data_IF_837887096824
#
_entry.id   IF_837887096824
#
_cell.length_a   1.000
_cell.length_b   1.000
_cell.length_c   1.000
_cell.angle_alpha   90.00
_cell.angle_beta   90.00
_cell.angle_gamma   90.00
#
_symmetry.space_group_name_H-M   'P 1'
#
loop_
_entity.id
_entity.type
_entity.pdbx_description
1 polymer ?
#
# COMPACT_ATOMS: atom_id res chain seq x y z
N UNK A 1 17.51 -28.60 -72.86
CA UNK A 1 16.13 -29.29 -72.80
C UNK A 1 15.84 -29.22 -70.98
N UNK A 2 16.71 -29.45 -69.95
CA UNK A 2 16.84 -29.88 -69.08
C UNK A 2 16.79 -28.62 -68.29
N UNK A 3 17.23 -27.35 -68.45
CA UNK A 3 17.06 -25.76 -67.82
C UNK A 3 15.51 -25.30 -68.51
N UNK A 4 15.15 -25.80 -69.47
CA UNK A 4 13.64 -25.12 -69.56
C UNK A 4 12.45 -26.18 -68.64
N UNK A 5 12.94 -27.35 -68.18
CA UNK A 5 11.90 -28.22 -66.96
C UNK A 5 12.26 -27.01 -65.81
N UNK A 6 13.54 -26.80 -65.18
CA UNK A 6 13.90 -26.62 -64.27
C UNK A 6 13.14 -24.73 -64.41
N UNK A 7 13.22 -24.02 -65.06
CA UNK A 7 13.03 -22.95 -65.04
C UNK A 7 11.11 -23.00 -65.05
N UNK A 8 10.35 -23.86 -65.18
CA UNK A 8 8.89 -24.38 -65.18
C UNK A 8 8.78 -24.83 -63.56
N UNK A 9 9.41 -25.30 -63.20
CA UNK A 9 9.32 -26.14 -61.61
C UNK A 9 9.44 -24.85 -60.56
N UNK A 10 10.39 -24.06 -60.99
CA UNK A 10 10.90 -22.69 -59.88
C UNK A 10 9.70 -21.76 -60.34
N UNK A 11 9.07 -21.61 -61.87
CA UNK A 11 8.09 -21.07 -61.61
C UNK A 11 6.95 -20.76 -61.29
N UNK A 12 6.21 -22.51 -60.78
CA UNK A 12 4.91 -23.13 -59.73
C UNK A 12 4.84 -22.76 -58.67
N UNK A 13 6.69 -22.76 -57.70
CA UNK A 13 6.68 -22.50 -56.67
C UNK A 13 6.83 -21.14 -56.21
N UNK A 14 6.00 -20.48 -57.32
CA UNK A 14 6.00 -19.03 -57.40
C UNK A 14 4.89 -18.29 -57.25
N UNK A 15 4.06 -19.20 -57.42
CA UNK A 15 2.51 -18.95 -57.25
C UNK A 15 1.91 -19.20 -56.00
N UNK A 16 1.68 -18.31 -55.13
CA UNK A 16 0.86 -19.19 -54.13
C UNK A 16 -0.67 -19.14 -54.74
N UNK A 17 -0.89 -20.59 -55.08
CA UNK A 17 -1.88 -21.45 -54.99
C UNK A 17 -2.98 -20.87 -53.76
N UNK A 18 -3.27 -19.77 -53.68
CA UNK A 18 -4.53 -19.20 -52.75
C UNK A 18 -5.66 -20.30 -52.68
N UNK A 19 -5.47 -20.96 -52.26
CA UNK A 19 -6.39 -22.08 -51.95
C UNK A 19 -7.51 -21.76 -51.20
N UNK A 20 -8.08 -20.60 -51.76
CA UNK A 20 -9.37 -20.14 -51.63
C UNK A 20 -10.46 -20.92 -50.73
N UNK A 21 -10.59 -21.44 -49.33
CA UNK A 21 -11.37 -22.16 -48.97
C UNK A 21 -13.23 -21.16 -49.52
N UNK A 22 -13.92 -22.17 -49.87
CA UNK A 22 -15.14 -21.08 -49.95
C UNK A 22 -15.89 -21.03 -48.75
N UNK A 23 -15.95 -20.05 -48.07
CA UNK A 23 -15.51 -19.25 -46.82
C UNK A 23 -17.70 -19.19 -46.56
N UNK A 24 -18.19 -20.05 -46.49
CA UNK A 24 -19.56 -20.48 -46.51
C UNK A 24 -19.76 -19.56 -45.03
N UNK A 25 -21.19 -18.69 -45.43
CA UNK A 25 -21.47 -17.45 -44.66
C UNK A 25 -22.32 -18.68 -43.50
N UNK A 26 -22.50 -18.31 -42.13
CA UNK A 26 -22.67 -18.60 -40.96
C UNK A 26 -24.04 -18.50 -40.86
N UNK A 27 -24.77 -19.58 -41.70
CA UNK A 27 -25.96 -19.95 -41.67
C UNK A 27 -26.86 -20.45 -40.89
N UNK A 28 -28.08 -19.56 -40.24
CA UNK A 28 -28.84 -20.41 -39.24
C UNK A 28 -30.20 -20.88 -39.90
N UNK A 29 -31.34 -21.65 -39.67
CA UNK A 29 -32.42 -22.05 -40.06
C UNK A 29 -33.76 -22.23 -39.20
N UNK A 30 -34.38 -21.20 -39.26
CA UNK A 30 -35.91 -21.30 -38.25
C UNK A 30 -36.54 -22.02 -38.93
N UNK A 31 -37.06 -23.21 -38.14
CA UNK A 31 -38.35 -24.32 -38.84
C UNK A 31 -39.21 -24.41 -38.16
N UNK A 32 -40.76 -24.64 -38.28
CA UNK A 32 -41.80 -25.21 -37.41
C UNK A 32 -42.12 -26.46 -37.62
N UNK A 33 -42.77 -26.64 -36.83
CA UNK A 33 -43.14 -27.79 -36.82
C UNK A 33 -43.94 -28.67 -38.07
N UNK A 34 -42.93 -29.51 -38.40
CA UNK A 34 -43.26 -30.45 -39.93
C UNK A 34 -42.51 -29.74 -41.31
N UNK A 35 -41.72 -28.90 -40.95
CA UNK A 35 -40.99 -28.49 -41.93
C UNK A 35 -39.61 -28.86 -42.28
N UNK A 36 -39.40 -29.60 -43.83
CA UNK A 36 -38.34 -30.06 -44.38
C UNK A 36 -37.06 -29.53 -43.71
N UNK A 37 -36.10 -30.01 -43.07
CA UNK A 37 -34.66 -29.47 -42.92
C UNK A 37 -34.10 -29.34 -44.13
N UNK A 38 -33.82 -28.16 -44.29
CA UNK A 38 -33.15 -27.65 -45.39
C UNK A 38 -31.79 -28.26 -46.15
N UNK A 39 -30.94 -29.19 -45.00
CA UNK A 39 -29.59 -29.86 -44.82
C UNK A 39 -29.70 -30.60 -43.96
N UNK A 40 -29.18 -31.88 -44.21
CA UNK A 40 -28.43 -32.82 -43.30
C UNK A 40 -28.10 -32.93 -42.08
N UNK A 41 -28.34 -32.54 -41.17
CA UNK A 41 -27.14 -32.22 -39.91
C UNK A 41 -28.16 -31.28 -38.60
N UNK A 42 -26.97 -30.66 -37.90
CA UNK A 42 -27.51 -29.82 -36.91
C UNK A 42 -27.68 -28.67 -37.49
N UNK A 43 -28.92 -27.83 -37.33
CA UNK A 43 -29.50 -26.40 -38.07
C UNK A 43 -28.77 -25.25 -38.24
N UNK A 44 -27.61 -25.64 -37.96
CA UNK A 44 -26.18 -24.39 -38.41
C UNK A 44 -25.63 -25.24 -39.15
N UNK A 45 -25.03 -25.04 -40.24
CA UNK A 45 -24.07 -24.93 -41.09
C UNK A 45 -22.53 -25.09 -40.30
N UNK A 46 -21.93 -25.91 -40.76
CA UNK A 46 -20.34 -26.04 -40.51
C UNK A 46 -19.60 -24.85 -39.68
N UNK A 47 -19.39 -23.96 -40.46
CA UNK A 47 -19.00 -22.87 -40.04
C UNK A 47 -19.96 -22.21 -39.07
N UNK A 48 -21.01 -21.50 -39.34
CA UNK A 48 -21.91 -21.45 -38.22
C UNK A 48 -21.89 -21.91 -36.70
N UNK A 49 -21.54 -23.48 -36.96
CA UNK A 49 -21.27 -24.17 -35.38
C UNK A 49 -19.93 -23.65 -35.13
N UNK A 50 -18.77 -24.15 -35.75
CA UNK A 50 -17.58 -23.15 -35.71
C UNK A 50 -17.59 -22.24 -34.86
N UNK A 51 -18.20 -21.07 -35.41
CA UNK A 51 -17.92 -19.66 -35.36
C UNK A 51 -19.03 -19.44 -33.78
N UNK A 52 -20.25 -20.11 -33.81
CA UNK A 52 -20.79 -20.54 -32.10
C UNK A 52 -19.93 -21.13 -31.29
N UNK A 53 -18.86 -22.25 -31.59
CA UNK A 53 -18.15 -22.70 -30.13
C UNK A 53 -16.76 -21.37 -30.19
N UNK A 54 -15.85 -21.05 -31.23
CA UNK A 54 -15.21 -20.22 -30.98
C UNK A 54 -15.93 -18.99 -30.35
N UNK A 55 -17.21 -18.12 -30.44
CA UNK A 55 -17.68 -17.35 -29.40
C UNK A 55 -17.76 -17.84 -28.03
N UNK A 56 -18.73 -18.96 -27.86
CA UNK A 56 -18.28 -19.73 -26.07
C UNK A 56 -17.09 -19.55 -25.80
N UNK A 57 -15.94 -20.21 -26.55
CA UNK A 57 -14.64 -20.28 -25.76
C UNK A 57 -14.06 -18.85 -25.31
N UNK A 58 -14.48 -17.88 -26.60
CA UNK A 58 -13.60 -16.41 -26.54
C UNK A 58 -14.63 -15.80 -25.11
N UNK A 59 -15.89 -15.80 -25.04
CA UNK A 59 -16.52 -15.46 -23.75
C UNK A 59 -16.17 -16.16 -22.15
N UNK A 60 -16.15 -17.26 -22.52
CA UNK A 60 -15.26 -18.08 -21.42
C UNK A 60 -14.12 -17.52 -20.69
N UNK A 61 -13.39 -16.98 -21.82
CA UNK A 61 -12.21 -16.83 -21.23
C UNK A 61 -12.33 -15.06 -21.40
N UNK A 62 -12.85 -14.41 -22.13
CA UNK A 62 -12.84 -12.77 -21.74
C UNK A 62 -13.54 -12.57 -20.38
N UNK A 63 -14.62 -13.84 -19.78
CA UNK A 63 -15.49 -13.43 -18.51
C UNK A 63 -13.99 -13.97 -17.32
N UNK A 64 -13.02 -14.46 -17.67
CA UNK A 64 -12.43 -15.56 -16.48
C UNK A 64 -11.06 -14.39 -16.45
N UNK A 65 -11.02 -14.04 -17.50
CA UNK A 65 -9.51 -12.87 -17.87
C UNK A 65 -10.21 -11.44 -17.06
N UNK A 66 -11.58 -10.93 -17.02
CA UNK A 66 -12.18 -10.14 -16.15
C UNK A 66 -12.28 -10.17 -15.05
N UNK A 67 -12.15 -11.31 -14.30
CA UNK A 67 -12.38 -11.92 -12.95
C UNK A 67 -11.20 -11.80 -12.24
N UNK A 68 -10.37 -12.52 -13.17
CA UNK A 68 -8.68 -12.18 -12.47
C UNK A 68 -8.26 -11.11 -12.54
N UNK A 69 -8.34 -10.28 -13.69
CA UNK A 69 -8.18 -8.81 -13.69
C UNK A 69 -8.82 -7.59 -12.10
N UNK A 70 -9.73 -8.00 -12.11
CA UNK A 70 -10.66 -7.38 -10.79
C UNK A 70 -9.88 -8.13 -9.34
N UNK A 71 -9.92 -9.24 -9.47
CA UNK A 71 -9.02 -10.10 -8.10
C UNK A 71 -7.52 -9.40 -8.04
N UNK A 72 -6.94 -9.56 -9.23
CA UNK A 72 -5.76 -8.95 -8.93
C UNK A 72 -5.36 -7.60 -8.87
N UNK A 73 -6.52 -6.58 -9.26
CA UNK A 73 -6.48 -5.42 -8.87
C UNK A 73 -6.82 -5.07 -7.33
N UNK A 74 -7.81 -5.79 -6.92
CA UNK A 74 -8.15 -5.80 -5.27
C UNK A 74 -6.92 -6.27 -4.60
N UNK A 75 -6.44 -7.49 -4.86
CA UNK A 75 -5.28 -7.93 -4.33
C UNK A 75 -4.37 -7.13 -4.23
N UNK A 76 -3.57 -6.37 -4.90
CA UNK A 76 -2.49 -5.73 -5.08
C UNK A 76 -2.80 -4.13 -4.54
N UNK A 77 -4.29 -3.73 -4.89
CA UNK A 77 -4.87 -2.63 -3.60
C UNK A 77 -4.47 -2.96 -1.59
N UNK A 78 -5.17 -4.68 -1.78
CA UNK A 78 -5.08 -4.58 -0.06
C UNK A 78 -3.51 -4.88 0.33
N UNK A 79 -2.35 -5.65 -0.57
CA UNK A 79 -1.31 -5.50 -0.09
C UNK A 79 -0.54 -4.17 0.14
N UNK A 80 -0.98 -3.27 -0.66
CA UNK A 80 0.20 -1.86 -0.76
C UNK A 80 -0.64 -1.62 0.49
N UNK A 81 -2.06 -0.91 0.90
CA UNK A 81 -2.28 -0.90 2.34
C UNK A 81 -1.79 -1.82 3.17
N UNK A 82 -2.14 -3.08 3.35
CA UNK A 82 -1.63 -3.56 4.72
C UNK A 82 0.15 -3.34 4.57
N UNK A 83 0.95 -3.30 3.61
CA UNK A 83 2.64 -2.80 3.32
C UNK A 83 2.47 -1.39 4.05
N UNK A 84 1.51 -0.22 3.51
CA UNK A 84 2.09 1.09 4.14
C UNK A 84 1.37 1.26 5.72
N UNK A 85 0.34 0.06 6.24
CA UNK A 85 0.04 0.47 7.48
C UNK A 85 1.20 -0.53 8.64
N UNK A 86 1.49 -1.70 8.03
CA UNK A 86 3.02 -1.95 8.56
C UNK A 86 4.26 -1.64 8.81
N UNK A 87 4.86 -0.73 7.72
CA UNK A 87 5.88 0.62 7.44
C UNK A 87 5.10 1.56 8.45
N UNK A 88 4.01 2.01 8.58
CA UNK A 88 3.74 2.90 9.79
C UNK A 88 3.79 2.64 11.46
N UNK A 89 3.42 1.43 11.47
CA UNK A 89 3.70 0.43 12.55
C UNK A 89 4.71 0.36 13.05
N UNK A 90 5.90 0.01 12.32
CA UNK A 90 7.10 -0.47 12.69
C UNK A 90 8.01 0.90 12.91
N UNK A 91 7.70 1.84 11.91
CA UNK A 91 8.20 3.58 12.37
C UNK A 91 7.74 4.13 13.71
N UNK A 92 6.39 3.87 13.98
CA UNK A 92 5.95 4.49 15.23
C UNK A 92 6.46 3.92 16.57
N UNK A 93 6.79 2.49 16.00
CA UNK A 93 7.08 1.40 17.35
C UNK A 93 8.91 1.53 17.59
N UNK A 94 9.90 2.18 16.47
CA UNK A 94 11.09 2.42 16.46
C UNK A 94 11.28 3.54 17.08
N UNK A 95 10.45 4.38 16.69
CA UNK A 95 10.50 6.09 17.47
C UNK A 95 10.06 6.29 18.43
N UNK A 96 9.01 5.07 19.05
CA UNK A 96 8.73 5.32 20.70
C UNK A 96 9.80 4.37 21.41
N UNK A 97 10.15 3.26 21.14
CA UNK A 97 11.40 2.97 21.68
C UNK A 97 12.70 3.98 21.84
N UNK A 98 13.05 4.44 20.20
CA UNK A 98 14.30 5.49 20.40
C UNK A 98 14.07 6.45 21.93
N UNK A 99 12.54 6.85 21.71
CA UNK A 99 12.09 8.18 22.23
C UNK A 99 12.21 7.61 23.82
N UNK A 100 12.29 6.56 23.99
CA UNK A 100 11.74 5.74 25.62
C UNK A 100 13.45 5.45 26.00
N UNK A 101 14.22 4.93 25.30
CA UNK A 101 15.70 4.95 25.76
C UNK A 101 16.59 6.08 25.80
N UNK A 102 15.90 7.37 24.84
CA UNK A 102 16.60 8.55 25.00
C UNK A 102 16.47 9.48 26.54
N UNK A 103 15.05 8.83 26.57
CA UNK A 103 14.24 9.51 28.07
C UNK A 103 14.86 8.88 29.07
N UNK A 104 15.03 7.39 29.28
CA UNK A 104 16.20 6.56 30.23
C UNK A 104 17.54 7.10 30.33
N UNK A 105 18.27 7.37 29.60
CA UNK A 105 19.30 7.88 29.30
C UNK A 105 19.45 9.22 29.68
N UNK A 106 18.62 9.98 29.54
CA UNK A 106 18.35 11.29 30.10
C UNK A 106 18.54 11.71 31.24
N UNK A 107 17.16 10.85 32.11
CA UNK A 107 17.25 10.50 33.37
C UNK A 107 18.72 9.98 34.28
N UNK A 108 18.90 9.05 33.68
CA UNK A 108 20.36 8.29 34.18
C UNK A 108 21.41 9.45 33.93
N UNK A 109 21.24 10.00 33.20
CA UNK A 109 22.60 11.31 33.25
C UNK A 109 22.23 12.35 34.03
N UNK A 110 20.73 12.96 34.60
CA UNK A 110 20.15 13.71 35.19
C UNK A 110 21.00 13.28 37.02
N UNK A 111 20.32 11.71 36.89
CA UNK A 111 20.64 11.41 38.54
C UNK A 111 22.02 10.90 38.69
N UNK A 112 23.07 11.01 37.86
CA UNK A 112 24.83 10.59 38.18
C UNK A 112 25.38 12.15 38.30
N UNK A 113 24.79 13.20 37.86
CA UNK A 113 24.81 14.35 37.78
C UNK A 113 24.59 14.72 39.25
N UNK A 114 23.47 14.75 39.41
CA UNK A 114 22.95 14.61 40.97
C UNK A 114 24.10 14.07 41.76
N UNK A 115 23.88 12.61 41.78
CA UNK A 115 25.33 11.67 42.50
C UNK A 115 26.84 12.69 42.94
N UNK A 116 27.37 12.88 41.59
CA UNK A 116 28.59 13.35 41.67
C UNK A 116 28.62 14.69 42.29
N UNK A 117 27.42 15.48 42.23
CA UNK A 117 27.81 16.66 42.95
C UNK A 117 26.69 16.22 44.33
N UNK A 118 27.27 15.93 45.41
CA UNK A 118 26.68 15.73 46.93
C UNK A 118 25.65 16.98 47.22
N UNK A 119 25.24 17.59 47.28
CA UNK A 119 24.61 19.09 47.85
C UNK A 119 24.81 19.48 49.15
N UNK A 120 25.94 18.51 49.55
CA UNK A 120 26.12 18.87 51.32
C UNK A 120 25.74 20.15 51.98
N UNK A 121 26.07 21.16 51.39
CA UNK A 121 25.91 22.65 52.15
C UNK A 121 24.44 23.17 51.72
N UNK A 122 23.71 22.92 50.62
CA UNK A 122 22.46 23.68 49.80
C UNK A 122 21.25 23.89 51.04
N UNK A 123 21.22 22.60 51.73
CA UNK A 123 20.41 22.44 52.76
C UNK A 123 20.34 23.22 53.55
N UNK A 124 22.03 23.93 54.39
CA UNK A 124 22.98 24.64 54.89
C UNK A 124 22.53 25.90 54.55
N UNK A 125 22.50 26.38 53.57
CA UNK A 125 22.36 27.54 52.59
C UNK A 125 21.15 28.11 52.87
N UNK A 126 20.11 27.32 52.60
CA UNK A 126 18.82 27.23 52.58
C UNK A 126 18.49 27.43 53.75
N UNK A 127 18.59 27.06 54.62
CA UNK A 127 18.02 27.40 55.99
C UNK A 127 18.56 28.39 56.98
N UNK A 128 20.00 28.21 56.94
CA UNK A 128 21.07 29.81 57.19
C UNK A 128 20.40 31.28 56.49
N UNK A 129 19.81 31.24 55.77
CA UNK A 129 18.94 32.17 54.61
C UNK A 129 17.41 32.10 55.45
N UNK A 130 17.27 31.32 55.50
CA UNK A 130 15.64 31.33 56.23
C UNK A 130 15.41 32.35 57.73
N UNK A 131 16.86 31.68 58.68
CA UNK A 131 17.21 31.76 59.78
C UNK A 131 17.10 33.39 59.86
N UNK A 132 18.36 33.84 58.76
CA UNK A 132 19.02 35.31 58.61
C UNK A 132 17.89 36.31 58.37
N UNK A 133 16.48 35.97 57.20
CA UNK A 133 15.67 36.59 57.34
C UNK A 133 14.88 36.75 58.16
N UNK A 134 14.01 35.69 59.21
CA UNK A 134 13.15 35.86 60.04
C UNK A 134 14.28 36.84 61.14
N UNK A 135 15.28 36.86 61.75
CA UNK A 135 15.78 37.46 62.57
C UNK A 135 15.44 38.70 62.31
N UNK A 136 16.27 38.97 61.04
CA UNK A 136 16.42 40.45 60.21
C UNK A 136 14.96 41.54 59.95
N UNK A 137 13.38 40.45 59.62
CA UNK A 137 12.31 41.17 60.17
C UNK A 137 12.27 41.51 61.47
N UNK A 138 12.79 40.34 62.12
CA UNK A 138 12.26 41.44 63.96
C UNK A 138 12.70 42.20 64.03
N UNK A 139 14.10 42.18 63.45
CA UNK A 139 15.14 43.28 64.22
C UNK A 139 14.33 44.56 63.35
N UNK A 140 14.12 44.66 62.21
CA UNK A 140 13.48 45.97 61.63
C UNK A 140 12.03 46.23 62.15
N UNK A 141 11.33 45.50 62.58
CA UNK A 141 9.67 45.80 63.07
C UNK A 141 10.26 46.34 64.77
N UNK A 142 11.63 45.98 65.47
CA UNK A 142 11.67 46.68 67.00
C UNK A 142 11.92 48.28 66.39
N UNK A 143 13.12 47.95 65.37
CA UNK A 143 13.73 49.38 65.00
C UNK A 143 12.67 50.52 64.53
N UNK A 144 11.56 50.14 63.71
CA UNK A 144 10.51 50.09 63.43
C UNK A 144 9.81 51.46 64.54
N UNK A 145 9.70 50.45 65.51
CA UNK A 145 8.63 50.83 66.78
C UNK A 145 9.48 51.87 67.90
N UNK A 146 10.47 51.98 67.61
CA UNK A 146 11.26 52.93 68.69
C UNK A 146 11.39 54.03 68.36
N UNK A 147 11.26 54.21 66.93
CA UNK A 147 11.65 55.47 65.93
C UNK A 147 10.06 56.17 66.25
N UNK A 148 8.74 55.29 66.07
CA UNK A 148 7.49 55.72 66.29
C UNK A 148 7.18 56.28 67.12
N UNK A 149 8.06 55.24 68.39
CA UNK A 149 7.41 56.11 69.81
C UNK A 149 8.17 57.26 70.30
N UNK A 150 9.34 57.31 69.94
CA UNK A 150 10.36 58.50 70.07
C UNK A 150 9.73 59.76 69.62
N UNK A 151 9.01 59.57 68.61
CA UNK A 151 8.08 61.17 68.44
C UNK A 151 6.82 61.54 68.93
N UNK A 152 6.31 61.48 70.16
CA UNK A 152 5.22 61.59 71.20
C UNK A 152 6.09 62.35 72.40
#
# INVERSE_FOLDING_TARGET
MLSRILVLTVIFSLFPVDLFAQEEEPQFTQLEEGDPAPFAGTLFNPTATAQLIADREFRLTDCDLRVNYEINLLTARRDLEYNLLQVRYDSLEERSTALATLRDQEITDLREMVRKQPNRHNHWFFAGGFIAGAVTSIAIFFAAREITQGSQ
#
